data_IF_470680894218
#
_entry.id   IF_470680894218
#
_cell.length_a   1.000
_cell.length_b   1.000
_cell.length_c   1.000
_cell.angle_alpha   90.00
_cell.angle_beta   90.00
_cell.angle_gamma   90.00
#
_symmetry.space_group_name_H-M   'P 1'
#
loop_
_entity.id
_entity.type
_entity.pdbx_description
1 polymer ?
#
# COMPACT_ATOMS: atom_id res chain seq x y z
N UNK A 1 15.99 -14.66 -23.87
CA UNK A 1 14.90 -15.42 -23.33
C UNK A 1 14.45 -14.55 -21.65
N UNK A 2 13.22 -14.14 -21.85
CA UNK A 2 12.60 -13.44 -20.80
C UNK A 2 12.54 -14.49 -19.72
N UNK A 3 12.99 -13.81 -18.48
CA UNK A 3 12.82 -14.65 -17.11
C UNK A 3 11.40 -14.20 -16.64
N UNK A 4 10.98 -15.82 -16.39
CA UNK A 4 9.46 -15.29 -16.07
C UNK A 4 9.71 -15.43 -14.48
N UNK A 5 9.86 -15.06 -13.74
CA UNK A 5 10.00 -14.16 -12.70
C UNK A 5 8.47 -14.67 -11.97
N UNK A 6 8.32 -15.37 -10.85
CA UNK A 6 6.66 -15.51 -10.43
C UNK A 6 6.46 -13.92 -10.36
N UNK A 7 5.39 -13.49 -10.22
CA UNK A 7 4.70 -12.88 -10.27
C UNK A 7 4.49 -12.14 -8.89
N UNK A 8 4.68 -13.25 -7.65
CA UNK A 8 4.75 -12.70 -6.70
C UNK A 8 5.86 -13.06 -6.02
N UNK A 9 6.95 -13.07 -6.25
CA UNK A 9 8.36 -12.91 -5.87
C UNK A 9 8.70 -11.84 -5.94
N UNK A 10 8.69 -11.10 -4.56
CA UNK A 10 8.97 -9.89 -4.19
C UNK A 10 10.51 -9.22 -5.18
N UNK A 11 10.15 -8.02 -5.55
CA UNK A 11 11.22 -7.40 -5.93
C UNK A 11 11.87 -6.15 -5.23
N UNK A 12 13.22 -6.17 -4.69
CA UNK A 12 13.73 -5.38 -3.64
C UNK A 12 15.00 -4.37 -4.84
N UNK A 13 14.19 -3.15 -4.18
CA UNK A 13 15.57 -1.96 -4.98
C UNK A 13 16.01 -0.93 -3.93
N UNK A 14 16.99 -0.71 -3.85
CA UNK A 14 17.55 0.48 -3.50
C UNK A 14 17.40 1.67 -4.12
N UNK A 15 16.94 2.69 -4.30
CA UNK A 15 16.54 4.25 -4.97
C UNK A 15 17.28 5.15 -4.59
N UNK A 16 18.83 5.86 -4.97
CA UNK A 16 19.53 6.92 -4.57
C UNK A 16 18.47 8.19 -4.80
N UNK A 17 17.93 8.63 -3.62
CA UNK A 17 17.46 10.04 -3.99
C UNK A 17 18.21 11.29 -3.12
N UNK A 18 18.75 12.27 -3.54
CA UNK A 18 19.91 13.17 -2.77
C UNK A 18 20.37 12.45 -1.96
N UNK A 19 20.88 12.55 -0.77
CA UNK A 19 21.69 11.68 0.17
C UNK A 19 20.69 10.24 1.13
N UNK A 20 19.64 10.16 0.13
CA UNK A 20 18.74 8.84 0.88
C UNK A 20 18.75 7.89 0.31
N UNK A 21 18.92 6.80 0.68
CA UNK A 21 18.68 5.36 0.20
C UNK A 21 17.40 5.18 0.57
N UNK A 22 16.43 5.26 -0.59
CA UNK A 22 15.43 4.51 -0.42
C UNK A 22 14.56 3.15 -0.97
N UNK A 23 14.49 2.12 0.71
CA UNK A 23 14.26 0.72 -0.27
C UNK A 23 12.82 0.62 -0.06
N UNK A 24 12.87 0.25 -1.26
CA UNK A 24 11.53 -0.19 -2.14
C UNK A 24 11.26 -1.73 -2.20
N UNK A 25 10.22 -2.23 -1.69
CA UNK A 25 9.63 -3.38 -2.12
C UNK A 25 8.57 -3.73 -3.24
N UNK A 26 8.87 -4.14 -4.03
CA UNK A 26 7.72 -4.47 -5.09
C UNK A 26 7.05 -5.76 -4.85
N UNK A 27 5.65 -5.69 -4.85
CA UNK A 27 5.18 -7.24 -4.38
C UNK A 27 4.01 -7.27 -4.90
N UNK A 28 3.65 -8.47 -5.70
CA UNK A 28 1.91 -9.10 -5.54
C UNK A 28 1.80 -10.21 -4.22
N UNK A 29 2.38 -10.50 -3.30
CA UNK A 29 2.20 -11.44 -2.38
C UNK A 29 1.90 -10.65 -1.28
N UNK A 30 0.80 -11.51 -0.57
CA UNK A 30 0.44 -10.77 0.55
C UNK A 30 1.02 -11.00 1.88
N UNK A 31 1.82 -11.80 1.95
CA UNK A 31 2.66 -12.70 2.84
C UNK A 31 4.08 -11.41 3.16
N UNK A 32 4.31 -10.86 1.63
CA UNK A 32 5.77 -9.88 1.75
C UNK A 32 4.56 -8.23 2.26
N UNK A 33 3.70 -8.08 1.97
CA UNK A 33 3.08 -7.09 2.66
C UNK A 33 2.82 -7.21 4.77
N UNK A 34 2.10 -8.80 4.63
CA UNK A 34 1.88 -8.51 6.34
C UNK A 34 3.75 -8.09 6.84
N UNK A 35 4.87 -8.91 6.22
CA UNK A 35 6.06 -8.75 6.60
C UNK A 35 6.30 -7.67 6.93
N UNK A 36 5.94 -6.51 5.66
CA UNK A 36 6.66 -5.21 5.42
C UNK A 36 5.62 -4.31 6.28
N UNK A 37 4.48 -4.83 6.24
CA UNK A 37 3.85 -3.86 7.77
C UNK A 37 4.35 -3.90 9.16
N UNK A 38 4.33 -5.16 9.60
CA UNK A 38 5.20 -5.66 10.83
C UNK A 38 6.90 -4.77 11.01
N UNK A 39 7.27 -5.13 10.13
CA UNK A 39 8.90 -4.60 10.11
C UNK A 39 8.89 -2.46 10.39
N UNK A 40 7.39 -2.36 9.56
CA UNK A 40 7.35 -0.92 9.67
C UNK A 40 6.84 -0.69 11.38
N UNK A 41 5.91 -1.44 11.95
CA UNK A 41 5.61 -0.64 13.11
C UNK A 41 6.75 -1.05 14.27
N UNK A 42 7.86 -2.51 13.88
CA UNK A 42 8.51 -2.64 14.86
C UNK A 42 9.43 -1.76 14.41
N UNK A 43 9.95 -0.57 13.80
CA UNK A 43 11.15 0.19 13.48
C UNK A 43 10.57 1.49 14.40
N UNK A 44 9.22 1.61 14.03
CA UNK A 44 8.69 2.85 15.03
C UNK A 44 8.70 2.60 16.61
N UNK A 45 8.38 0.65 16.77
CA UNK A 45 8.38 0.98 18.42
C UNK A 45 9.83 1.01 18.74
N UNK A 46 11.23 0.79 17.85
CA UNK A 46 12.32 0.19 18.62
C UNK A 46 13.27 2.09 18.59
N UNK A 47 12.33 2.59 17.44
CA UNK A 47 13.63 4.00 17.20
C UNK A 47 12.59 4.89 18.55
N UNK A 48 12.07 4.49 19.20
CA UNK A 48 11.53 5.60 20.01
C UNK A 48 10.62 6.62 19.38
N UNK A 49 10.21 6.46 18.21
CA UNK A 49 8.86 7.38 17.89
C UNK A 49 7.40 7.52 19.02
N UNK A 50 7.96 8.67 20.11
CA UNK A 50 7.01 8.54 21.02
C UNK A 50 5.81 9.33 20.76
N UNK A 51 5.07 8.27 20.33
CA UNK A 51 3.25 9.09 20.49
C UNK A 51 3.24 10.42 20.30
N UNK A 52 3.65 11.32 20.35
CA UNK A 52 3.80 12.70 20.22
C UNK A 52 3.73 13.09 19.30
N UNK A 53 4.64 12.41 17.81
CA UNK A 53 4.50 12.69 16.25
C UNK A 53 3.88 11.69 15.67
N UNK A 54 3.08 12.07 14.99
CA UNK A 54 1.91 11.43 14.21
C UNK A 54 2.74 10.40 13.40
N UNK A 55 2.74 9.07 13.49
CA UNK A 55 3.22 8.10 12.36
C UNK A 55 2.39 8.63 11.25
N UNK A 56 3.55 9.22 10.25
CA UNK A 56 3.30 9.58 8.89
C UNK A 56 3.63 8.81 7.75
N UNK A 57 2.61 8.31 7.13
CA UNK A 57 2.78 7.16 6.43
C UNK A 57 2.30 8.35 4.81
N UNK A 58 3.25 8.45 3.64
CA UNK A 58 2.55 8.53 2.73
C UNK A 58 1.66 8.15 1.94
N UNK A 59 0.87 8.31 1.23
CA UNK A 59 -0.07 6.60 0.51
C UNK A 59 -0.51 7.26 -0.65
N UNK A 60 -0.07 6.59 -2.06
CA UNK A 60 -0.79 6.92 -3.55
C UNK A 60 -1.51 5.76 -3.76
N UNK A 61 -2.18 5.90 -4.77
CA UNK A 61 -3.29 4.91 -5.58
C UNK A 61 -2.99 4.81 -7.28
N UNK A 62 -2.35 3.83 -8.04
CA UNK A 62 -2.73 4.06 -9.38
C UNK A 62 -3.80 3.23 -10.10
N UNK A 63 -4.29 3.47 -10.70
CA UNK A 63 -5.85 2.96 -11.42
C UNK A 63 -5.64 2.18 -12.70
N UNK A 64 -6.42 1.49 -12.88
CA UNK A 64 -6.48 0.42 -14.62
C UNK A 64 -7.02 1.70 -15.35
N UNK A 65 -5.98 2.35 -16.23
CA UNK A 65 -6.78 3.42 -17.50
C UNK A 65 -7.84 2.69 -18.31
N UNK A 66 -8.84 3.61 -17.74
CA UNK A 66 -10.33 3.79 -18.77
C UNK A 66 -10.42 4.05 -19.91
N UNK A 67 -10.37 2.37 -20.90
CA UNK A 67 -10.64 2.37 -22.66
C UNK A 67 -12.45 2.85 -22.53
N UNK A 68 -13.22 2.54 -21.51
CA UNK A 68 -14.52 2.71 -21.79
C UNK A 68 -15.03 3.70 -20.87
N UNK A 69 -16.13 5.06 -21.11
CA UNK A 69 -16.94 5.79 -20.60
C UNK A 69 -17.82 4.69 -19.57
N UNK A 70 -17.46 5.16 -18.51
CA UNK A 70 -18.49 4.76 -17.38
C UNK A 70 -18.30 3.45 -16.30
N UNK A 71 -17.20 2.50 -17.46
CA UNK A 71 -16.46 1.75 -15.96
C UNK A 71 -15.41 2.69 -14.83
N UNK A 72 -15.83 2.02 -13.39
CA UNK A 72 -15.22 2.66 -12.37
C UNK A 72 -13.94 1.34 -12.36
N UNK A 73 -12.94 1.76 -12.59
CA UNK A 73 -11.80 0.70 -12.90
C UNK A 73 -10.86 0.42 -11.27
N UNK A 74 -11.02 -1.01 -10.97
CA UNK A 74 -9.99 -1.65 -9.89
C UNK A 74 -8.85 -0.42 -9.89
N UNK A 75 -8.38 -0.14 -8.43
CA UNK A 75 -7.01 0.16 -8.05
C UNK A 75 -6.29 -0.98 -8.12
N UNK A 76 -4.90 -0.53 -9.13
CA UNK A 76 -4.14 -1.56 -9.81
C UNK A 76 -2.60 -1.46 -9.00
N UNK A 77 -2.51 -0.63 -8.44
CA UNK A 77 -1.25 -0.43 -7.57
C UNK A 77 -1.36 0.46 -5.94
N UNK A 78 -1.20 -0.04 -5.12
CA UNK A 78 -0.80 1.34 -4.15
C UNK A 78 0.28 0.95 -3.60
N UNK A 79 0.27 2.45 -3.38
CA UNK A 79 2.30 2.49 -2.81
C UNK A 79 2.09 3.34 -1.58
N UNK A 80 2.70 2.98 -0.56
CA UNK A 80 3.18 3.30 0.96
C UNK A 80 4.50 3.69 1.09
N UNK A 81 4.53 4.43 1.59
CA UNK A 81 5.95 5.05 1.97
C UNK A 81 6.07 5.56 3.55
N UNK A 82 6.92 4.75 4.27
CA UNK A 82 7.32 4.94 5.78
C UNK A 82 8.68 5.67 5.87
N UNK A 83 9.07 6.86 6.19
CA UNK A 83 10.39 7.22 6.13
C UNK A 83 10.81 6.71 4.62
N UNK A 84 12.33 6.19 5.15
CA UNK A 84 12.84 5.45 3.68
C UNK A 84 12.77 4.43 3.28
N UNK A 85 11.57 3.71 3.47
CA UNK A 85 11.05 2.39 2.91
C UNK A 85 9.58 2.62 2.43
N UNK A 86 9.66 2.01 1.18
CA UNK A 86 8.42 2.00 0.17
C UNK A 86 7.74 0.65 0.09
N UNK A 87 6.78 0.37 -0.22
CA UNK A 87 6.00 -0.71 -0.54
C UNK A 87 5.18 -0.06 -1.78
N UNK A 88 5.11 -1.00 -3.13
CA UNK A 88 4.70 -1.13 -4.20
C UNK A 88 3.87 -2.14 -4.07
N UNK A 89 2.60 -2.34 -3.66
CA UNK A 89 1.55 -3.43 -4.06
C UNK A 89 0.70 -3.44 -5.13
N UNK A 90 1.31 -4.66 -5.95
CA UNK A 90 -0.02 -4.84 -7.03
C UNK A 90 -1.22 -5.62 -6.96
N UNK A 91 -2.31 -4.67 -6.61
CA UNK A 91 -3.06 -5.30 -6.08
C UNK A 91 -3.57 -6.29 -7.35
N UNK A 92 -3.77 -5.98 -8.58
CA UNK A 92 -4.51 -6.48 -10.08
C UNK A 92 -3.68 -8.42 -9.96
N UNK A 93 -2.52 -8.16 -8.87
CA UNK A 93 -1.55 -9.91 -9.42
C UNK A 93 -1.86 -10.24 -7.95
N UNK A 94 -2.52 -9.61 -6.60
CA UNK A 94 -2.76 -10.05 -5.51
C UNK A 94 -3.11 -11.67 -5.68
N UNK A 95 -2.22 -12.13 -4.53
CA UNK A 95 -2.68 -13.75 -4.50
C UNK A 95 -3.91 -13.76 -3.53
N UNK A 96 -3.84 -12.22 -2.21
CA UNK A 96 -5.29 -12.40 -1.34
C UNK A 96 -4.59 -10.88 -0.89
N UNK A 97 -5.65 -10.26 -0.22
CA UNK A 97 -5.64 -9.00 0.13
C UNK A 97 -5.50 -9.59 1.44
N UNK A 98 -4.06 -8.60 2.40
CA UNK A 98 -3.71 -9.28 3.21
C UNK A 98 -4.21 -8.55 4.56
N UNK A 99 -4.67 -8.74 5.21
CA UNK A 99 -5.36 -8.33 6.69
C UNK A 99 -4.83 -7.47 7.57
N UNK A 100 -3.62 -7.82 7.38
CA UNK A 100 -2.63 -6.05 8.31
C UNK A 100 -2.33 -4.87 7.24
N UNK A 101 -2.70 -5.10 5.94
CA UNK A 101 -3.16 -3.42 5.33
C UNK A 101 -4.47 -3.54 5.35
N UNK A 102 -5.11 -4.33 5.39
CA UNK A 102 -7.01 -3.93 6.13
C UNK A 102 -7.12 -2.36 7.34
N UNK A 103 -6.26 -3.49 8.59
CA UNK A 103 -5.82 -2.56 10.13
C UNK A 103 -5.14 -1.55 10.05
N UNK A 104 -4.22 -1.91 9.10
CA UNK A 104 -2.96 -0.82 8.61
C UNK A 104 -3.50 0.55 8.27
N UNK A 105 -4.22 0.62 7.48
CA UNK A 105 -5.14 1.48 6.75
C UNK A 105 -6.39 2.50 7.47
N UNK A 106 -6.80 1.29 8.26
CA UNK A 106 -7.68 1.20 9.20
C UNK A 106 -7.61 2.19 10.91
N UNK A 107 -5.81 2.22 11.13
CA UNK A 107 -5.50 2.67 12.22
C UNK A 107 -5.45 3.95 12.83
N UNK A 108 -6.38 4.27 13.43
CA UNK A 108 -6.55 6.16 13.69
C UNK A 108 -5.03 6.54 14.62
N UNK A 109 -4.22 5.46 14.85
CA UNK A 109 -2.49 5.94 15.00
C UNK A 109 -1.90 6.29 14.09
N UNK A 110 -2.28 5.57 12.79
CA UNK A 110 -1.68 6.45 11.75
C UNK A 110 -1.99 7.35 11.01
N UNK A 111 -0.88 8.46 10.61
CA UNK A 111 -1.74 9.68 9.83
C UNK A 111 -1.05 9.05 8.29
N UNK A 112 -2.14 8.92 7.13
CA UNK A 112 -2.25 8.63 5.86
C UNK A 112 -1.75 10.35 4.89
N UNK A 113 -0.98 10.70 4.72
CA UNK A 113 -0.65 11.85 3.68
C UNK A 113 -0.23 11.61 2.49
N UNK A 114 -1.11 12.27 1.38
CA UNK A 114 -0.95 12.03 0.04
C UNK A 114 -1.29 13.83 -0.43
N UNK A 115 -0.29 14.06 -1.71
CA UNK A 115 -0.25 15.41 -2.33
C UNK A 115 -1.33 15.31 -3.61
N UNK A 116 -2.69 16.29 -3.00
CA UNK A 116 -3.11 17.00 -3.54
C UNK A 116 -4.70 16.85 -2.79
N UNK A 117 -4.68 18.16 -2.13
CA UNK A 117 -5.87 19.00 -1.91
C UNK A 117 -7.07 18.19 -0.48
N UNK A 118 -6.71 18.75 0.47
CA UNK A 118 -7.01 18.18 1.66
C UNK A 118 -8.53 18.07 2.05
N UNK A 119 -9.65 18.09 1.04
CA UNK A 119 -10.87 17.47 1.22
C UNK A 119 -10.80 16.17 -0.16
N UNK A 120 -10.12 16.09 -1.03
CA UNK A 120 -10.45 14.55 -1.40
C UNK A 120 -10.23 13.20 -0.71
N UNK A 121 -8.62 13.65 -0.09
CA UNK A 121 -8.22 12.80 0.97
C UNK A 121 -9.61 12.04 1.82
N UNK A 122 -10.26 12.41 2.32
CA UNK A 122 -10.96 11.97 3.26
C UNK A 122 -12.40 11.21 2.35
N UNK A 123 -12.31 11.58 1.35
CA UNK A 123 -13.28 10.91 0.36
C UNK A 123 -12.28 9.65 -0.18
N UNK A 124 -10.92 10.07 -0.83
CA UNK A 124 -10.28 8.55 -1.14
C UNK A 124 -9.71 7.87 -0.49
N UNK A 125 -9.29 8.28 0.55
CA UNK A 125 -9.37 7.33 1.74
C UNK A 125 -10.21 6.40 2.28
N UNK A 126 -11.49 6.93 2.61
CA UNK A 126 -12.83 6.43 2.60
C UNK A 126 -13.30 5.21 1.52
N UNK A 127 -12.99 5.98 0.31
CA UNK A 127 -12.82 4.64 -0.94
C UNK A 127 -11.92 4.05 -0.79
N UNK A 128 -10.69 4.27 -0.23
CA UNK A 128 -9.52 3.36 -0.54
C UNK A 128 -9.95 2.04 0.62
N UNK A 129 -10.47 2.24 1.46
CA UNK A 129 -10.97 1.80 2.55
C UNK A 129 -12.16 0.77 2.37
N UNK A 130 -12.93 2.29 1.57
CA UNK A 130 -14.34 1.58 1.03
C UNK A 130 -14.11 0.34 -0.34
N UNK A 131 -12.84 0.65 -1.00
CA UNK A 131 -12.38 -0.25 -1.93
C UNK A 131 -11.81 -1.58 -1.48
N UNK A 132 -11.38 -1.21 -0.44
CA UNK A 132 -10.41 -2.60 1.07
C UNK A 132 -11.76 -3.63 1.19
N UNK A 133 -12.77 -2.76 1.82
CA UNK A 133 -13.78 -3.38 2.23
C UNK A 133 -14.66 -4.33 0.77
N UNK A 134 -14.81 -3.40 -0.42
CA UNK A 134 -15.71 -3.74 -1.91
C UNK A 134 -14.90 -4.56 -2.27
N UNK A 135 -13.06 -4.86 -2.57
CA UNK A 135 -12.43 -6.28 -2.47
C UNK A 135 -12.60 -7.23 -1.78
N UNK A 136 -12.54 -6.66 -0.27
CA UNK A 136 -13.11 -8.04 0.37
C UNK A 136 -14.14 -8.46 0.17
N UNK A 137 -15.34 -8.39 0.47
CA UNK A 137 -16.59 -8.85 -0.18
C UNK A 137 -16.88 -8.75 -1.40
N UNK A 138 -16.03 -8.77 -2.19
CA UNK A 138 -16.13 -9.28 -3.72
C UNK A 138 -15.58 -10.90 -3.86
N UNK A 139 -14.02 -10.70 -2.85
CA UNK A 139 -13.86 -11.93 -2.47
C UNK A 139 -14.59 -13.38 -1.82
N UNK A 140 -15.54 -12.53 -0.75
CA UNK A 140 -16.04 -13.22 0.27
C UNK A 140 -17.33 -14.01 -0.91
N UNK A 141 -17.97 -13.36 -1.88
CA UNK A 141 -18.83 -13.84 -2.76
C UNK A 141 -18.25 -15.11 -3.95
N UNK A 142 -17.31 -15.31 -3.62
CA UNK A 142 -16.48 -16.55 -4.20
C UNK A 142 -16.29 -17.30 -3.52
N UNK A 143 -17.08 -17.75 -2.28
CA UNK A 143 -16.79 -18.41 -1.76
C UNK A 143 -18.26 -19.26 -1.32
#
# INVERSE_FOLDING_TARGET
>A
MASTTNPHDPQFYTIDFHEFKIQTTVTASSRVVDRWIFHIYHHIHLHGYRFHSDFIVRLDTEWRPNFEPETDNPVAILQLCAGHRCLIFKFLHADTLPSSLVAFLGNKNTTFAGMGESRKMQKNCSRIVGFVFHVQWMWVRWL
#
